data_IF_567386115004
#
_entry.id   IF_567386115004
#
_cell.length_a   1.000
_cell.length_b   1.000
_cell.length_c   1.000
_cell.angle_alpha   90.00
_cell.angle_beta   90.00
_cell.angle_gamma   90.00
#
_symmetry.space_group_name_H-M   'P 1'
#
loop_
_entity.id
_entity.type
_entity.pdbx_description
1 polymer ?
#
# COMPACT_ATOMS: atom_id res chain seq x y z
N UNK A 1 -19.15 0.52 -66.50
CA UNK A 1 -17.25 0.50 -66.39
C UNK A 1 -16.84 0.05 -64.97
N UNK A 2 -16.51 -0.93 -64.56
CA UNK A 2 -15.67 -1.85 -64.92
C UNK A 2 -14.24 -1.76 -64.26
N UNK A 3 -14.23 -2.87 -63.26
CA UNK A 3 -13.14 -3.52 -62.87
C UNK A 3 -11.80 -2.98 -62.32
N UNK A 4 -10.99 -2.84 -61.02
CA UNK A 4 -10.65 -4.23 -60.53
C UNK A 4 -10.77 -4.21 -58.85
N UNK A 5 -11.98 -5.23 -58.53
CA UNK A 5 -11.60 -6.30 -57.21
C UNK A 5 -11.11 -7.52 -57.10
N UNK A 6 -10.27 -7.52 -55.79
CA UNK A 6 -9.85 -9.40 -55.98
C UNK A 6 -8.08 -9.35 -55.30
N UNK A 7 -8.06 -9.39 -54.29
CA UNK A 7 -7.85 -10.60 -53.18
C UNK A 7 -7.58 -10.66 -52.15
N UNK A 8 -8.04 -11.29 -51.77
CA UNK A 8 -8.12 -11.40 -50.20
C UNK A 8 -6.93 -12.33 -49.33
N UNK A 9 -6.98 -12.73 -48.15
CA UNK A 9 -7.86 -13.00 -47.16
C UNK A 9 -7.08 -12.63 -45.64
N UNK A 10 -8.57 -12.36 -44.67
CA UNK A 10 -8.77 -12.63 -43.61
C UNK A 10 -7.59 -13.35 -42.54
N UNK A 11 -6.74 -13.01 -41.45
CA UNK A 11 -5.98 -13.72 -40.60
C UNK A 11 -7.05 -13.41 -39.03
N UNK A 12 -7.99 -14.17 -39.09
CA UNK A 12 -8.47 -14.40 -37.36
C UNK A 12 -7.46 -15.69 -37.10
N UNK A 13 -6.30 -15.31 -36.04
CA UNK A 13 -6.20 -16.17 -35.42
C UNK A 13 -6.03 -15.95 -34.34
N UNK A 14 -6.39 -16.94 -33.60
CA UNK A 14 -6.34 -17.20 -31.56
C UNK A 14 -5.10 -17.76 -31.77
N UNK A 15 -4.35 -17.03 -30.66
CA UNK A 15 -3.52 -17.51 -29.49
C UNK A 15 -3.32 -18.71 -29.17
N UNK A 16 -3.33 -20.45 -29.53
CA UNK A 16 -3.72 -21.56 -28.65
C UNK A 16 -2.19 -21.37 -28.16
N UNK A 17 -1.62 -21.40 -26.77
CA UNK A 17 -0.72 -21.76 -26.57
C UNK A 17 -1.04 -22.92 -26.36
N UNK A 18 0.92 -23.93 -27.06
CA UNK A 18 0.55 -25.19 -26.80
C UNK A 18 1.46 -25.86 -25.40
N UNK A 19 0.74 -26.95 -24.99
CA UNK A 19 0.57 -27.08 -23.44
C UNK A 19 1.61 -27.91 -23.25
N UNK A 20 2.85 -28.21 -24.17
CA UNK A 20 3.66 -29.08 -23.46
C UNK A 20 5.27 -28.59 -23.10
N UNK A 21 5.07 -27.56 -22.50
CA UNK A 21 6.63 -26.82 -22.00
C UNK A 21 6.70 -27.23 -20.32
N UNK A 22 5.82 -28.14 -19.80
CA UNK A 22 5.81 -28.81 -18.62
C UNK A 22 5.66 -29.83 -18.45
N UNK A 23 6.19 -30.77 -19.22
CA UNK A 23 6.24 -32.44 -18.84
C UNK A 23 7.60 -32.75 -18.65
N UNK A 24 7.74 -32.93 -17.60
CA UNK A 24 9.29 -33.83 -17.38
C UNK A 24 9.19 -35.35 -17.44
N UNK A 25 9.47 -35.70 -18.44
CA UNK A 25 9.89 -37.43 -18.85
C UNK A 25 10.86 -38.03 -17.97
N UNK A 26 11.13 -37.79 -17.00
CA UNK A 26 11.98 -38.33 -16.42
C UNK A 26 11.11 -38.85 -14.72
N UNK A 27 9.92 -38.37 -14.91
CA UNK A 27 8.84 -38.81 -14.16
C UNK A 27 8.02 -39.71 -14.32
N UNK A 28 7.69 -39.86 -15.51
CA UNK A 28 7.15 -40.94 -15.94
C UNK A 28 7.61 -42.47 -15.33
N UNK A 29 9.05 -42.87 -15.87
CA UNK A 29 9.78 -43.57 -15.38
C UNK A 29 9.42 -44.02 -13.87
N UNK A 30 9.43 -43.80 -12.81
CA UNK A 30 9.46 -44.18 -11.20
C UNK A 30 7.85 -44.76 -10.95
N UNK A 31 6.92 -44.75 -11.98
CA UNK A 31 6.01 -45.65 -11.35
C UNK A 31 6.08 -47.19 -11.75
N UNK A 32 7.06 -47.92 -10.84
CA UNK A 32 6.57 -49.04 -10.86
C UNK A 32 7.43 -49.59 -9.54
N UNK A 33 6.78 -49.11 -8.55
CA UNK A 33 6.38 -50.32 -7.32
C UNK A 33 5.93 -49.72 -6.13
N UNK A 34 4.34 -50.38 -5.84
CA UNK A 34 3.49 -50.38 -5.15
C UNK A 34 3.87 -51.53 -4.08
N UNK A 35 3.98 -51.71 -2.79
CA UNK A 35 3.08 -52.43 -2.14
C UNK A 35 1.61 -51.57 -1.43
N UNK A 36 0.61 -53.02 -1.62
CA UNK A 36 -0.64 -52.22 -1.35
C UNK A 36 -1.03 -53.41 0.27
N UNK A 37 -1.71 -52.58 1.56
CA UNK A 37 -3.20 -53.13 2.34
C UNK A 37 -3.18 -51.96 2.89
N UNK A 38 -4.91 -51.78 3.74
CA UNK A 38 -6.21 -52.05 3.45
C UNK A 38 -6.81 -50.65 4.20
N UNK A 39 -7.43 -50.12 3.44
CA UNK A 39 -8.59 -49.40 4.08
C UNK A 39 -10.31 -49.61 4.52
N UNK A 40 -9.47 -49.16 5.99
CA UNK A 40 -11.26 -49.12 6.18
C UNK A 40 -11.80 -47.55 6.77
N UNK A 41 -13.07 -47.35 6.89
CA UNK A 41 -13.94 -46.19 6.81
C UNK A 41 -15.19 -46.63 8.23
N UNK A 42 -15.04 -46.07 9.21
CA UNK A 42 -16.01 -45.75 10.05
C UNK A 42 -16.20 -44.59 9.94
N UNK A 43 -17.73 -43.84 10.15
CA UNK A 43 -17.86 -42.53 10.62
C UNK A 43 -18.55 -41.90 11.66
N UNK A 44 -19.11 -40.97 11.67
CA UNK A 44 -20.26 -40.47 12.60
C UNK A 44 -19.81 -39.52 13.48
N UNK A 45 -20.28 -38.37 12.61
CA UNK A 45 -21.13 -37.48 14.10
C UNK A 45 -20.24 -35.92 14.39
N UNK A 46 -21.32 -35.03 14.95
CA UNK A 46 -20.29 -33.59 14.93
C UNK A 46 -20.75 -33.39 16.29
N UNK A 47 -20.03 -32.70 17.17
CA UNK A 47 -20.04 -31.79 18.47
C UNK A 47 -20.70 -30.33 18.74
N UNK A 48 -21.46 -30.02 18.66
CA UNK A 48 -22.57 -28.85 19.30
C UNK A 48 -21.48 -28.10 20.84
N UNK A 49 -21.10 -27.44 20.52
CA UNK A 49 -21.27 -26.67 22.15
C UNK A 49 -22.14 -25.39 22.40
N UNK A 50 -23.00 -26.02 23.42
CA UNK A 50 -23.73 -24.87 23.82
C UNK A 50 -22.77 -24.50 25.01
N UNK A 51 -22.94 -23.05 25.49
CA UNK A 51 -22.81 -22.27 26.81
C UNK A 51 -24.09 -21.96 27.38
N UNK A 52 -24.26 -22.55 28.49
CA UNK A 52 -25.16 -21.80 29.63
C UNK A 52 -24.28 -21.36 30.35
N UNK A 53 -25.11 -19.89 30.98
CA UNK A 53 -24.41 -19.16 32.30
C UNK A 53 -25.89 -19.01 33.27
N UNK A 54 -25.82 -19.69 34.30
CA UNK A 54 -27.20 -19.75 35.33
C UNK A 54 -27.40 -18.24 35.78
N UNK A 55 -28.58 -17.53 36.31
CA UNK A 55 -29.04 -17.10 37.15
C UNK A 55 -28.63 -16.15 38.75
N UNK A 56 -29.06 -15.36 38.81
CA UNK A 56 -29.81 -14.75 40.43
C UNK A 56 -29.64 -13.68 40.47
N UNK A 57 -30.20 -12.63 41.47
CA UNK A 57 -31.04 -12.76 42.46
C UNK A 57 -32.39 -11.40 41.76
N UNK A 58 -33.23 -11.69 43.00
CA UNK A 58 -34.41 -11.12 43.23
C UNK A 58 -34.74 -9.53 43.40
N UNK A 59 -35.92 -8.90 43.15
CA UNK A 59 -36.46 -7.90 44.17
C UNK A 59 -37.91 -8.55 43.82
N UNK A 60 -38.94 -8.43 44.66
CA UNK A 60 -40.32 -8.25 45.33
C UNK A 60 -40.78 -7.31 45.13
N UNK A 61 -42.12 -6.59 44.71
CA UNK A 61 -42.82 -5.48 45.43
C UNK A 61 -43.99 -5.12 44.63
N UNK A 62 -44.89 -5.44 45.07
CA UNK A 62 -46.75 -4.67 44.64
C UNK A 62 -47.46 -4.86 43.61
N UNK A 63 -48.56 -5.38 44.20
CA UNK A 63 -49.69 -5.20 43.11
C UNK A 63 -49.92 -4.08 42.65
N UNK A 64 -50.36 -3.50 41.37
CA UNK A 64 -51.00 -2.45 41.12
C UNK A 64 -52.06 -2.85 39.81
N UNK A 65 -53.32 -2.17 40.12
CA UNK A 65 -54.52 -2.50 38.70
C UNK A 65 -53.98 -2.16 37.29
N UNK A 66 -54.72 -3.00 36.31
CA UNK A 66 -53.85 -3.14 34.89
C UNK A 66 -54.40 -2.07 34.20
N UNK A 67 -55.55 -1.55 35.06
CA UNK A 67 -56.48 -0.72 33.92
C UNK A 67 -56.10 0.35 33.50
N UNK A 68 -54.56 0.80 33.92
CA UNK A 68 -53.98 2.65 33.94
C UNK A 68 -52.87 2.45 32.73
N UNK A 69 -52.52 1.42 32.25
CA UNK A 69 -51.41 2.21 31.46
C UNK A 69 -51.66 2.20 29.93
N UNK A 70 -52.79 1.29 29.66
CA UNK A 70 -53.39 1.42 28.43
C UNK A 70 -53.60 2.59 27.79
N UNK A 71 -53.78 4.00 29.11
CA UNK A 71 -54.03 5.26 28.47
C UNK A 71 -53.19 6.04 28.07
N UNK A 72 -51.97 5.39 28.85
CA UNK A 72 -51.02 6.79 28.38
C UNK A 72 -49.72 6.17 27.66
N UNK A 73 -50.13 5.06 26.39
CA UNK A 73 -49.68 4.34 25.24
C UNK A 73 -49.81 5.33 24.60
N UNK A 74 -51.38 5.28 24.64
CA UNK A 74 -52.15 5.78 22.86
C UNK A 74 -51.42 7.48 23.07
N UNK A 75 -51.63 8.28 23.91
CA UNK A 75 -51.51 9.95 23.74
C UNK A 75 -49.87 9.53 23.61
N UNK A 76 -49.07 8.75 23.64
CA UNK A 76 -47.15 9.03 23.58
C UNK A 76 -47.39 8.53 22.42
N UNK A 77 -48.11 7.10 21.97
CA UNK A 77 -47.96 6.56 19.81
C UNK A 77 -48.21 8.24 18.91
N UNK A 78 -49.01 9.08 19.78
CA UNK A 78 -49.44 10.00 18.92
C UNK A 78 -48.44 11.17 18.37
N UNK A 79 -47.80 11.30 19.51
CA UNK A 79 -46.86 12.12 19.33
C UNK A 79 -45.74 11.85 18.81
N UNK A 80 -45.29 10.28 19.08
CA UNK A 80 -44.15 10.39 17.97
C UNK A 80 -44.09 9.86 16.95
N UNK A 81 -45.37 10.01 16.11
CA UNK A 81 -45.60 9.90 15.08
C UNK A 81 -45.54 11.36 13.86
N UNK A 82 -46.01 12.58 14.51
CA UNK A 82 -45.89 13.44 14.06
C UNK A 82 -45.04 14.11 14.38
N UNK A 83 -43.43 13.77 14.61
CA UNK A 83 -42.10 14.10 14.90
C UNK A 83 -41.00 13.33 13.90
N UNK A 84 -41.54 11.82 13.07
CA UNK A 84 -40.65 11.32 11.95
C UNK A 84 -40.69 11.92 10.77
N UNK A 85 -41.36 13.41 10.66
CA UNK A 85 -41.18 14.12 9.41
C UNK A 85 -39.75 15.11 9.16
N UNK A 86 -39.44 15.39 10.13
CA UNK A 86 -38.73 16.48 9.95
C UNK A 86 -37.16 15.90 9.83
N UNK A 87 -36.85 15.01 9.11
CA UNK A 87 -35.18 13.92 8.87
C UNK A 87 -34.77 15.43 8.43
N UNK A 88 -34.15 16.26 8.57
CA UNK A 88 -33.15 17.31 8.83
C UNK A 88 -32.17 17.03 7.55
N UNK A 89 -32.74 17.51 6.49
CA UNK A 89 -32.47 17.29 4.94
C UNK A 89 -30.82 17.80 4.91
N UNK A 90 -29.85 16.05 4.86
CA UNK A 90 -28.84 16.15 4.95
C UNK A 90 -27.76 17.43 3.64
N UNK A 91 -27.09 18.59 4.35
CA UNK A 91 -26.77 19.32 3.46
C UNK A 91 -26.01 18.59 2.18
N UNK A 92 -25.09 17.46 2.52
CA UNK A 92 -24.28 16.72 1.75
C UNK A 92 -25.04 15.90 0.58
N UNK A 93 -25.15 16.06 -0.59
CA UNK A 93 -26.09 14.87 -1.54
C UNK A 93 -25.14 13.49 -1.30
N UNK A 94 -26.19 12.49 -1.36
CA UNK A 94 -26.50 10.89 -1.13
C UNK A 94 -25.02 10.49 -1.78
N UNK A 95 -24.79 10.79 -3.15
CA UNK A 95 -23.81 10.08 -4.08
C UNK A 95 -22.62 11.39 -4.58
N UNK A 96 -21.48 10.92 -4.78
CA UNK A 96 -20.71 11.74 -5.10
C UNK A 96 -20.10 11.68 -6.73
N UNK A 97 -19.90 13.14 -7.07
CA UNK A 97 -19.94 13.35 -8.58
C UNK A 97 -18.50 12.51 -9.16
N UNK A 98 -18.92 12.26 -10.23
CA UNK A 98 -17.80 11.27 -11.35
C UNK A 98 -16.52 12.23 -11.13
N UNK A 99 -16.43 13.89 -11.80
CA UNK A 99 -15.90 14.28 -11.81
C UNK A 99 -14.51 14.24 -10.28
N UNK A 100 -14.80 14.22 -9.31
CA UNK A 100 -14.47 13.69 -8.22
C UNK A 100 -13.62 12.39 -8.61
N UNK A 101 -13.84 11.09 -8.79
CA UNK A 101 -13.44 10.29 -9.41
C UNK A 101 -12.12 10.12 -10.32
N UNK A 102 -12.40 11.02 -11.43
CA UNK A 102 -11.25 11.03 -12.54
C UNK A 102 -10.51 12.07 -11.59
N UNK A 103 -10.47 13.20 -10.67
CA UNK A 103 -9.73 13.80 -9.85
C UNK A 103 -8.61 13.02 -9.25
N UNK A 104 -9.79 11.66 -8.22
CA UNK A 104 -8.70 11.07 -7.19
C UNK A 104 -7.74 10.11 -8.26
N UNK A 105 -8.50 9.60 -9.68
CA UNK A 105 -7.67 9.02 -10.33
C UNK A 105 -6.51 9.78 -10.87
N UNK A 106 -6.13 10.24 -11.09
CA UNK A 106 -5.46 11.29 -11.66
C UNK A 106 -4.27 11.45 -10.00
N UNK A 107 -4.80 11.99 -9.10
CA UNK A 107 -4.26 12.04 -8.06
C UNK A 107 -3.22 11.00 -7.79
N UNK A 108 -3.98 9.50 -7.94
CA UNK A 108 -3.46 8.31 -7.21
C UNK A 108 -2.78 7.63 -8.49
N UNK A 109 -2.59 8.33 -9.72
CA UNK A 109 -1.82 8.13 -10.59
C UNK A 109 -0.21 8.53 -10.79
N UNK A 110 -0.18 10.10 -10.17
CA UNK A 110 0.51 11.10 -9.41
C UNK A 110 1.42 10.51 -8.45
N UNK A 111 0.68 10.25 -7.58
CA UNK A 111 1.16 9.52 -5.92
C UNK A 111 2.03 8.24 -6.42
N UNK A 112 1.72 7.37 -7.67
CA UNK A 112 2.38 6.57 -8.21
C UNK A 112 3.79 7.04 -8.74
N UNK A 113 3.42 7.94 -9.61
CA UNK A 113 4.43 8.45 -10.36
C UNK A 113 5.68 8.82 -9.33
N UNK A 114 5.77 9.43 -8.55
CA UNK A 114 6.53 10.31 -7.22
C UNK A 114 7.54 8.93 -6.69
N UNK A 115 6.10 8.14 -6.53
CA UNK A 115 6.87 6.77 -5.87
C UNK A 115 7.97 6.29 -6.31
N UNK A 116 7.51 5.94 -8.01
CA UNK A 116 8.67 5.33 -8.53
C UNK A 116 9.81 6.09 -8.38
N UNK A 117 9.47 7.86 -8.98
CA UNK A 117 10.68 8.39 -9.26
C UNK A 117 11.44 8.51 -7.60
N UNK A 118 10.82 8.39 -6.56
CA UNK A 118 11.77 8.35 -5.50
C UNK A 118 11.79 7.12 -5.30
N UNK A 119 11.77 6.07 -5.88
CA UNK A 119 12.66 4.66 -5.93
C UNK A 119 13.80 4.59 -6.59
N UNK A 120 13.87 5.28 -7.86
CA UNK A 120 15.22 6.31 -8.82
C UNK A 120 16.23 7.01 -8.22
N UNK A 121 15.70 8.12 -7.11
CA UNK A 121 16.27 8.90 -6.13
C UNK A 121 17.33 8.04 -5.55
N UNK A 122 16.56 7.37 -5.25
CA UNK A 122 17.41 6.30 -4.30
C UNK A 122 18.17 5.63 -4.58
N UNK A 123 18.27 4.40 -5.58
CA UNK A 123 18.56 4.17 -6.49
C UNK A 123 19.72 4.64 -6.74
N UNK A 124 19.65 5.98 -7.22
CA UNK A 124 21.17 6.98 -7.42
C UNK A 124 21.65 7.58 -6.54
N UNK A 125 20.90 7.09 -5.71
CA UNK A 125 22.08 7.62 -3.95
C UNK A 125 21.62 8.96 -3.84
N UNK A 126 20.74 9.66 -4.68
CA UNK A 126 20.45 11.58 -4.72
C UNK A 126 19.74 11.66 -3.14
N UNK A 127 19.29 10.55 -2.69
CA UNK A 127 18.06 11.56 -1.26
C UNK A 127 18.62 11.55 -0.28
N UNK A 128 20.48 12.17 0.08
CA UNK A 128 20.74 13.06 0.65
C UNK A 128 21.30 14.55 0.07
N UNK A 129 21.28 14.57 -0.53
CA UNK A 129 22.41 15.57 -1.57
C UNK A 129 21.99 16.96 -1.03
N UNK A 130 20.39 17.20 -0.81
CA UNK A 130 19.95 17.98 0.18
C UNK A 130 19.92 18.23 1.77
N UNK A 131 21.13 18.87 1.99
CA UNK A 131 21.05 18.38 3.62
C UNK A 131 20.20 19.84 4.20
N UNK A 132 19.28 20.59 4.22
CA UNK A 132 18.70 21.65 4.28
C UNK A 132 16.96 21.42 3.93
N UNK A 133 16.33 21.69 5.27
CA UNK A 133 14.38 21.34 4.95
C UNK A 133 14.16 23.21 4.45
N UNK A 134 14.28 23.04 3.48
CA UNK A 134 13.69 24.56 2.89
C UNK A 134 12.10 24.15 2.75
N UNK A 135 11.11 24.71 3.01
CA UNK A 135 9.66 24.17 2.42
C UNK A 135 9.26 25.05 1.19
N UNK A 136 9.47 26.48 1.82
CA UNK A 136 9.00 27.77 0.75
C UNK A 136 10.13 28.11 -0.31
N UNK A 137 11.81 28.35 0.44
CA UNK A 137 12.38 28.59 -0.20
C UNK A 137 13.46 27.80 -1.23
N UNK A 138 13.26 26.78 -0.64
CA UNK A 138 14.12 25.79 -1.23
C UNK A 138 12.69 24.96 -2.16
N UNK A 139 11.76 25.69 -3.18
CA UNK A 139 11.21 25.51 -4.33
C UNK A 139 11.69 25.81 -5.70
N UNK A 140 12.82 27.08 -5.79
CA UNK A 140 13.82 27.49 -6.55
C UNK A 140 15.20 26.22 -6.85
N UNK A 141 15.25 26.12 -7.51
CA UNK A 141 16.81 25.31 -7.58
C UNK A 141 17.87 26.62 -7.47
N UNK A 142 19.11 26.33 -7.18
CA UNK A 142 20.07 27.44 -7.14
C UNK A 142 20.35 27.55 -8.67
N UNK A 143 20.30 29.22 -8.89
CA UNK A 143 19.95 29.91 -9.89
C UNK A 143 21.20 30.56 -10.38
N UNK A 144 22.25 30.68 -9.35
CA UNK A 144 24.12 31.13 -10.40
C UNK A 144 24.71 30.26 -9.76
N UNK A 145 26.04 30.95 -10.28
CA UNK A 145 27.32 30.06 -9.68
C UNK A 145 27.86 29.97 -8.46
N UNK A 146 27.35 30.79 -7.77
CA UNK A 146 27.93 31.10 -6.28
C UNK A 146 26.99 30.19 -5.58
N UNK A 147 25.19 29.86 -5.26
CA UNK A 147 24.47 29.28 -5.01
C UNK A 147 24.80 27.79 -5.04
N UNK A 148 25.22 27.64 -6.36
CA UNK A 148 25.87 26.41 -6.73
C UNK A 148 26.95 26.05 -5.77
N UNK A 149 27.52 26.81 -5.87
CA UNK A 149 28.68 26.36 -4.99
C UNK A 149 28.85 26.12 -3.72
N UNK A 150 27.90 27.54 -3.25
CA UNK A 150 27.29 27.22 -1.66
C UNK A 150 26.31 25.79 -1.55
N UNK A 151 25.93 25.39 -1.81
CA UNK A 151 24.98 23.92 -1.84
C UNK A 151 26.74 23.18 -2.13
N UNK A 152 26.88 23.02 -3.24
CA UNK A 152 28.02 21.55 -3.30
C UNK A 152 28.61 22.06 -1.82
N UNK A 153 29.42 23.04 -1.43
CA UNK A 153 29.92 23.11 -0.31
C UNK A 153 29.30 22.62 1.07
N UNK A 154 27.90 22.49 1.16
CA UNK A 154 27.31 21.82 2.38
C UNK A 154 26.98 20.40 1.95
N UNK A 155 27.35 20.37 0.72
CA UNK A 155 27.37 18.69 0.40
C UNK A 155 28.93 18.33 0.90
N UNK A 156 29.69 19.01 0.12
CA UNK A 156 31.20 18.12 0.60
C UNK A 156 31.47 18.29 2.41
N UNK A 157 30.76 19.04 3.09
CA UNK A 157 30.75 19.14 4.28
C UNK A 157 30.58 17.68 5.12
N UNK A 158 29.20 17.40 4.14
CA UNK A 158 28.32 16.41 4.63
C UNK A 158 29.42 14.90 4.73
N UNK A 159 29.06 13.65 5.30
CA UNK A 159 30.01 12.45 5.73
C UNK A 159 29.61 11.86 4.22
N UNK A 160 28.28 11.95 3.69
CA UNK A 160 28.18 11.40 2.72
C UNK A 160 29.29 11.49 1.06
N UNK A 161 29.62 12.70 0.83
CA UNK A 161 30.81 12.88 -0.02
C UNK A 161 32.01 12.10 0.75
N UNK A 162 32.27 12.66 1.86
CA UNK A 162 33.95 12.11 2.89
C UNK A 162 33.88 10.66 2.70
N UNK A 163 32.76 9.98 2.72
CA UNK A 163 32.73 8.26 2.21
C UNK A 163 32.34 7.47 1.27
N UNK A 164 31.46 8.25 0.68
CA UNK A 164 30.86 7.43 -0.39
C UNK A 164 31.48 8.05 -2.37
N UNK A 165 31.31 9.45 -1.77
CA UNK A 165 31.54 10.37 -2.99
C UNK A 165 32.77 11.59 -2.70
N UNK A 166 33.89 10.95 -2.42
CA UNK A 166 35.04 12.05 -2.08
C UNK A 166 35.78 12.77 -3.49
N UNK A 167 35.41 12.09 -4.71
CA UNK A 167 36.04 12.91 -5.68
C UNK A 167 34.71 13.21 -6.77
N UNK A 168 33.86 13.53 -6.16
CA UNK A 168 32.76 14.19 -7.44
C UNK A 168 32.54 15.08 -7.87
N UNK A 169 32.16 15.93 -8.47
CA UNK A 169 32.32 17.58 -9.34
C UNK A 169 31.11 18.16 -9.09
N UNK A 170 31.26 19.11 -9.45
CA UNK A 170 29.69 19.96 -9.60
C UNK A 170 28.84 19.78 -10.07
N UNK A 171 29.95 18.87 -11.77
CA UNK A 171 28.35 18.24 -12.67
C UNK A 171 27.91 17.17 -11.66
N UNK A 172 28.22 16.82 -11.66
CA UNK A 172 27.96 14.75 -11.23
C UNK A 172 26.65 15.44 -9.60
N UNK A 173 27.32 16.23 -8.69
CA UNK A 173 26.40 16.98 -7.68
C UNK A 173 25.02 17.41 -8.53
N UNK A 174 25.43 18.54 -9.40
CA UNK A 174 23.59 19.01 -9.86
C UNK A 174 22.78 17.60 -10.48
N UNK A 175 23.08 16.67 -11.19
CA UNK A 175 22.21 15.43 -11.41
C UNK A 175 21.59 14.89 -10.10
N UNK A 176 22.36 14.53 -9.15
CA UNK A 176 21.78 14.14 -7.77
C UNK A 176 21.19 15.10 -7.30
N UNK A 177 21.58 16.45 -7.24
CA UNK A 177 20.63 17.19 -6.40
C UNK A 177 19.57 17.26 -7.68
N UNK A 178 19.52 17.53 -8.86
CA UNK A 178 18.45 17.72 -9.47
C UNK A 178 16.71 16.37 -9.31
N UNK A 179 17.74 15.33 -8.73
CA UNK A 179 16.98 14.17 -8.87
C UNK A 179 16.54 14.29 -7.31
N UNK A 180 17.09 14.71 -6.37
CA UNK A 180 16.10 14.78 -5.41
C UNK A 180 15.50 16.33 -4.95
N UNK A 181 15.40 17.19 -5.72
CA UNK A 181 15.07 18.59 -5.86
C UNK A 181 13.45 18.44 -6.43
N UNK A 182 13.30 17.60 -7.69
CA UNK A 182 12.40 17.22 -8.22
C UNK A 182 11.67 16.08 -7.97
N UNK A 183 12.31 15.23 -6.68
CA UNK A 183 11.31 14.46 -6.31
C UNK A 183 10.64 15.62 -4.94
N UNK A 184 10.93 16.60 -4.36
CA UNK A 184 10.56 16.83 -3.22
C UNK A 184 9.34 18.47 -3.94
N UNK A 185 10.15 18.95 -4.97
CA UNK A 185 9.02 19.38 -5.75
C UNK A 185 7.56 19.05 -5.89
N UNK A 186 7.58 17.53 -6.45
CA UNK A 186 6.62 16.89 -7.27
C UNK A 186 6.23 16.81 -6.02
N UNK A 187 6.33 16.38 -4.80
CA UNK A 187 5.57 15.96 -3.66
C UNK A 187 4.92 16.91 -3.10
N UNK A 188 5.15 18.31 -3.49
CA UNK A 188 4.31 19.50 -2.63
C UNK A 188 3.68 20.21 -3.77
N UNK A 189 3.91 19.70 -4.91
CA UNK A 189 2.98 19.74 -6.08
C UNK A 189 1.75 18.63 -5.69
N UNK A 190 1.91 17.82 -5.46
CA UNK A 190 0.83 16.40 -5.22
C UNK A 190 0.34 16.99 -3.80
N UNK A 191 0.55 17.40 -2.89
CA UNK A 191 0.15 18.13 -1.74
C UNK A 191 -0.54 19.39 -2.19
N UNK A 192 -0.32 20.27 -2.99
CA UNK A 192 -1.21 21.49 -2.95
C UNK A 192 -2.55 20.69 -4.00
N UNK A 193 -1.99 20.32 -4.87
CA UNK A 193 -3.12 19.48 -6.02
C UNK A 193 -3.79 18.71 -5.64
N UNK A 194 -4.16 18.09 -4.11
CA UNK A 194 -4.62 17.40 -3.50
C UNK A 194 -5.65 18.16 -3.04
N UNK A 195 -5.15 19.04 -1.89
CA UNK A 195 -5.89 19.87 -0.77
C UNK A 195 -6.89 20.90 -1.35
N UNK A 196 -6.58 21.58 -2.40
CA UNK A 196 -7.00 22.58 -2.97
C UNK A 196 -8.57 22.22 -3.17
N UNK A 197 -8.39 21.18 -4.73
CA UNK A 197 -9.28 20.53 -4.63
C UNK A 197 -10.37 19.58 -3.84
N UNK A 198 -9.55 19.16 -3.11
CA UNK A 198 -10.82 18.70 -2.03
C UNK A 198 -11.07 19.28 -0.98
N UNK A 199 -10.72 20.47 -0.68
CA UNK A 199 -11.33 21.60 0.21
C UNK A 199 -12.51 21.94 -0.88
N UNK A 200 -11.92 22.39 -2.15
CA UNK A 200 -13.54 23.10 -3.25
C UNK A 200 -14.39 22.36 -2.68
N UNK A 201 -14.31 20.99 -3.60
CA UNK A 201 -15.49 19.83 -3.36
C UNK A 201 -16.32 19.21 -2.72
N UNK A 202 -15.46 19.67 -1.43
CA UNK A 202 -16.40 19.27 0.17
C UNK A 202 -17.58 20.90 0.46
N UNK A 203 -16.51 22.52 0.15
CA UNK A 203 -17.27 23.28 0.17
C UNK A 203 -18.58 23.29 -0.73
N UNK A 204 -18.46 23.26 -1.78
CA UNK A 204 -19.02 22.92 -3.24
C UNK A 204 -19.99 21.80 -2.92
N UNK A 205 -20.38 21.22 -2.01
CA UNK A 205 -21.04 19.63 -1.35
C UNK A 205 -20.71 18.83 -2.82
N UNK A 206 -19.97 18.61 -3.98
CA UNK A 206 -20.20 17.82 -5.00
C UNK A 206 -19.59 15.94 -3.89
N UNK A 207 -19.16 16.34 -3.18
CA UNK A 207 -18.49 15.02 -2.48
C UNK A 207 -19.82 14.75 -1.06
N UNK A 208 -19.93 13.39 -1.03
CA UNK A 208 -21.57 12.93 0.19
C UNK A 208 -20.26 13.30 1.59
N UNK A 209 -21.19 13.33 2.77
CA UNK A 209 -20.53 13.39 3.94
C UNK A 209 -19.53 12.22 4.03
N UNK A 210 -19.62 10.91 3.60
CA UNK A 210 -18.99 9.73 4.27
C UNK A 210 -17.79 10.07 3.61
N UNK A 211 -17.65 10.45 2.42
CA UNK A 211 -16.27 11.05 0.85
C UNK A 211 -15.84 11.80 1.85
N UNK A 212 -16.47 13.37 1.87
CA UNK A 212 -15.57 14.39 2.89
C UNK A 212 -14.51 14.16 3.75
N UNK A 213 -15.07 12.95 4.75
CA UNK A 213 -14.41 12.53 6.01
C UNK A 213 -13.12 11.81 5.41
N UNK A 214 -13.82 11.09 4.27
CA UNK A 214 -12.55 10.09 3.56
C UNK A 214 -11.73 10.89 2.64
N UNK A 215 -11.64 12.02 2.28
CA UNK A 215 -10.59 13.22 1.45
C UNK A 215 -10.15 13.89 2.58
N UNK A 216 -10.73 14.19 3.84
CA UNK A 216 -9.65 14.86 5.14
C UNK A 216 -8.97 13.70 5.26
N UNK A 217 -8.86 12.51 5.44
CA UNK A 217 -8.30 11.69 5.78
C UNK A 217 -7.46 11.25 5.25
N UNK A 218 -7.61 11.12 3.58
CA UNK A 218 -6.63 11.22 2.63
C UNK A 218 -5.42 12.72 2.83
N UNK A 219 -6.23 13.54 2.84
CA UNK A 219 -5.37 14.78 3.09
C UNK A 219 -4.13 14.50 4.52
N UNK A 220 -4.71 14.61 4.94
CA UNK A 220 -4.35 14.42 6.97
C UNK A 220 -3.09 13.59 6.46
N UNK A 221 -3.18 12.22 5.57
CA UNK A 221 -1.86 11.19 5.19
C UNK A 221 -0.68 11.52 4.28
N UNK A 222 -1.51 12.73 3.52
CA UNK A 222 -0.66 13.24 2.65
C UNK A 222 0.49 14.59 3.79
N UNK A 223 0.10 15.11 4.28
CA UNK A 223 0.31 15.99 5.38
C UNK A 223 1.61 14.86 6.18
N UNK A 224 0.96 13.65 6.58
CA UNK A 224 1.75 13.00 7.51
C UNK A 224 3.01 12.31 6.66
N UNK A 225 3.01 11.91 5.35
CA UNK A 225 4.48 11.95 4.22
C UNK A 225 5.17 12.71 4.44
N UNK A 226 4.46 14.07 4.18
CA UNK A 226 5.47 15.11 4.57
C UNK A 226 6.38 15.11 5.59
N UNK A 227 5.69 14.67 6.94
CA UNK A 227 6.20 14.17 8.24
C UNK A 227 7.01 13.32 8.30
N UNK A 228 7.14 12.70 7.42
CA UNK A 228 7.45 11.27 7.62
C UNK A 228 8.95 11.64 6.30
N UNK A 229 8.57 12.18 5.66
CA UNK A 229 10.06 12.70 4.65
C UNK A 229 10.65 13.79 4.95
N UNK A 230 10.14 14.79 6.11
CA UNK A 230 10.94 15.66 6.62
C UNK A 230 11.64 14.73 8.02
N UNK A 231 10.87 13.92 8.78
CA UNK A 231 11.76 12.71 9.66
C UNK A 231 13.01 12.31 9.35
N UNK A 232 12.98 11.57 7.86
CA UNK A 232 14.04 11.04 6.89
C UNK A 232 15.19 11.47 6.90
N UNK A 233 14.94 13.24 6.61
CA UNK A 233 16.19 13.94 6.48
C UNK A 233 17.05 14.11 7.96
N UNK A 234 16.13 15.31 8.67
CA UNK A 234 16.54 15.17 9.88
C UNK A 234 17.35 14.10 11.09
N UNK A 235 16.76 13.05 10.70
CA UNK A 235 17.20 12.02 11.41
C UNK A 235 18.37 10.77 10.53
N UNK A 236 18.57 11.42 9.38
CA UNK A 236 19.85 10.69 8.53
C UNK A 236 20.94 11.65 9.06
N UNK A 237 20.92 13.13 9.46
CA UNK A 237 22.20 14.02 9.98
C UNK A 237 22.72 13.86 11.31
N UNK A 238 22.15 12.87 12.14
CA UNK A 238 22.76 12.48 13.36
C UNK A 238 24.06 12.32 13.73
N UNK A 239 24.50 12.65 14.63
CA UNK A 239 26.33 12.23 15.11
C UNK A 239 26.42 10.67 15.23
N UNK A 240 25.22 10.03 15.98
CA UNK A 240 25.22 8.83 16.44
C UNK A 240 25.44 7.92 15.40
N UNK A 241 24.90 7.94 13.80
CA UNK A 241 25.02 7.40 12.82
C UNK A 241 26.38 7.33 12.28
N UNK A 242 27.68 8.04 12.75
CA UNK A 242 29.11 7.91 12.07
C UNK A 242 29.82 7.77 13.03
N UNK A 243 29.56 6.65 14.53
CA UNK A 243 30.53 5.59 14.75
C UNK A 243 31.53 5.03 13.39
N UNK A 244 32.95 5.01 13.97
CA UNK A 244 33.21 3.44 12.88
C UNK A 244 32.99 2.68 12.51
N UNK A 245 32.89 2.74 11.00
CA UNK A 245 32.13 1.26 11.01
C UNK A 245 30.65 0.95 10.53
N UNK A 246 29.86 2.21 10.62
CA UNK A 246 28.48 3.34 10.14
C UNK A 246 28.52 3.91 8.82
N UNK A 247 27.57 3.68 7.99
CA UNK A 247 26.97 4.13 6.48
C UNK A 247 26.00 5.57 6.99
N UNK A 248 26.71 7.01 6.31
CA UNK A 248 25.40 7.84 6.85
C UNK A 248 24.95 7.49 5.76
N UNK A 249 23.48 7.27 6.21
CA UNK A 249 21.96 6.46 5.58
C UNK A 249 20.90 6.61 6.44
N UNK A 250 19.86 7.37 5.69
CA UNK A 250 18.68 7.02 6.60
C UNK A 250 18.12 5.65 6.49
N UNK A 251 17.73 5.84 7.72
CA UNK A 251 17.43 4.06 8.35
C UNK A 251 16.11 3.79 7.52
N UNK A 252 16.20 2.36 6.89
CA UNK A 252 15.52 1.25 5.81
C UNK A 252 14.11 1.19 7.06
N UNK A 253 14.19 1.33 8.50
CA UNK A 253 12.67 1.36 8.62
C UNK A 253 12.11 2.80 8.83
N UNK A 254 12.48 4.02 8.25
CA UNK A 254 12.55 5.20 8.27
C UNK A 254 11.64 5.38 6.49
N UNK A 255 12.62 4.61 5.65
CA UNK A 255 12.24 4.38 4.18
C UNK A 255 11.20 3.57 3.81
N UNK A 256 11.15 2.88 4.25
CA UNK A 256 10.20 1.60 4.52
C UNK A 256 8.46 1.92 5.16
N UNK A 257 8.70 2.83 6.29
CA UNK A 257 7.63 3.64 6.74
C UNK A 257 6.92 4.81 6.04
N UNK A 258 7.63 5.25 4.85
CA UNK A 258 7.81 6.70 4.12
C UNK A 258 6.64 5.60 2.95
N UNK A 259 7.65 4.83 2.50
CA UNK A 259 7.21 3.73 1.24
C UNK A 259 5.35 3.47 1.35
N UNK A 260 5.48 3.14 2.73
CA UNK A 260 4.18 2.19 3.07
C UNK A 260 3.14 2.86 3.36
N UNK A 261 3.10 3.98 3.84
CA UNK A 261 2.78 5.05 4.06
C UNK A 261 2.33 5.72 2.63
N UNK A 262 2.59 5.92 1.71
CA UNK A 262 3.11 6.40 0.03
C UNK A 262 1.81 5.51 -0.57
N UNK A 263 2.14 3.93 -0.24
CA UNK A 263 1.33 3.21 -0.64
C UNK A 263 -0.45 3.33 -0.26
N UNK A 264 -0.70 3.17 1.24
CA UNK A 264 -1.75 3.48 1.66
C UNK A 264 -2.48 4.38 0.90
N UNK A 265 -1.54 5.51 1.13
CA UNK A 265 -2.47 6.66 0.14
C UNK A 265 -2.82 6.61 -1.09
N UNK A 266 -2.04 6.17 -1.94
CA UNK A 266 -2.36 5.93 -3.52
C UNK A 266 -3.28 4.52 -3.33
N UNK A 267 -3.75 3.59 -2.77
CA UNK A 267 -5.03 2.84 -2.77
C UNK A 267 -5.99 3.38 -2.41
N UNK A 268 -5.80 3.93 -1.06
CA UNK A 268 -6.99 5.11 -0.70
C UNK A 268 -7.28 5.80 -1.80
N UNK A 269 -6.88 6.71 -2.45
CA UNK A 269 -7.38 7.17 -3.77
C UNK A 269 -7.94 6.55 -4.99
N UNK A 270 -6.95 5.02 -5.08
CA UNK A 270 -7.70 4.92 -6.31
C UNK A 270 -8.81 3.88 -6.02
N UNK A 271 -8.70 3.45 -4.73
CA UNK A 271 -10.13 3.01 -4.17
C UNK A 271 -11.45 4.00 -4.24
N UNK A 272 -11.16 4.79 -3.79
CA UNK A 272 -12.15 5.51 -3.66
C UNK A 272 -12.80 6.36 -4.87
N UNK A 273 -11.43 6.59 -5.64
CA UNK A 273 -11.91 7.03 -7.35
C UNK A 273 -12.55 5.82 -8.01
N UNK A 274 -12.39 4.46 -7.88
CA UNK A 274 -13.02 3.58 -8.27
C UNK A 274 -14.18 2.91 -8.01
N UNK A 275 -14.46 3.52 -6.85
CA UNK A 275 -15.50 3.54 -5.89
C UNK A 275 -16.88 4.22 -6.46
N UNK A 276 -16.19 5.45 -6.49
CA UNK A 276 -17.48 6.44 -7.14
C UNK A 276 -18.17 6.46 -8.49
N UNK A 277 -17.22 5.67 -9.40
CA UNK A 277 -17.63 5.62 -10.59
C UNK A 277 -18.27 3.85 -10.82
N UNK A 278 -18.12 3.12 -9.90
CA UNK A 278 -18.93 1.64 -9.74
C UNK A 278 -20.28 2.50 -9.43
N UNK A 279 -20.31 3.07 -8.23
CA UNK A 279 -21.69 3.51 -7.81
C UNK A 279 -22.44 4.52 -8.82
N UNK A 280 -21.75 5.46 -9.35
CA UNK A 280 -22.39 6.16 -10.42
C UNK A 280 -22.84 5.41 -11.38
N UNK A 281 -22.37 4.34 -11.92
CA UNK A 281 -22.56 2.99 -12.33
C UNK A 281 -24.08 2.30 -12.32
N UNK A 282 -23.72 2.11 -10.47
CA UNK A 282 -24.75 1.38 -10.57
C UNK A 282 -26.48 1.99 -10.19
N UNK A 283 -26.06 3.54 -10.14
CA UNK A 283 -27.32 4.46 -10.01
C UNK A 283 -28.00 4.70 -11.58
N UNK A 284 -27.04 4.80 -12.55
CA UNK A 284 -27.33 5.11 -14.08
C UNK A 284 -28.37 3.78 -14.24
N UNK A 285 -28.38 3.28 -13.76
CA UNK A 285 -30.06 2.00 -14.18
C UNK A 285 -30.23 1.45 -12.57
N UNK A 286 -30.96 1.70 -12.04
CA UNK A 286 -31.66 1.53 -10.47
C UNK A 286 -31.48 -0.13 -10.56
N UNK A 287 -32.51 -0.92 -11.50
CA UNK A 287 -32.88 -2.10 -11.73
C UNK A 287 -31.86 -3.42 -11.98
N UNK A 288 -30.87 -2.23 -13.55
CA UNK A 288 -29.82 -3.43 -13.24
C UNK A 288 -28.70 -3.65 -12.23
N UNK A 289 -28.60 -2.09 -11.92
CA UNK A 289 -27.45 -2.31 -10.91
C UNK A 289 -28.21 -3.11 -9.09
N UNK A 290 -29.40 -3.06 -8.88
CA UNK A 290 -29.82 -4.25 -8.06
C UNK A 290 -29.82 -5.25 -8.45
N UNK A 291 -29.91 -6.16 -9.49
CA UNK A 291 -29.48 -7.25 -9.86
C UNK A 291 -28.26 -7.37 -10.17
N UNK A 292 -27.22 -6.44 -10.79
CA UNK A 292 -25.81 -6.69 -10.25
C UNK A 292 -25.30 -6.92 -9.00
N UNK A 293 -25.83 -6.23 -7.84
CA UNK A 293 -25.29 -6.41 -6.64
C UNK A 293 -26.17 -7.82 -5.95
N UNK A 294 -27.17 -8.25 -6.06
CA UNK A 294 -27.80 -9.51 -5.71
C UNK A 294 -27.09 -10.58 -6.27
N UNK A 295 -26.44 -10.73 -7.75
CA UNK A 295 -25.53 -11.29 -7.79
C UNK A 295 -24.47 -11.89 -7.72
N UNK A 296 -23.47 -10.08 -7.59
CA UNK A 296 -22.18 -9.76 -6.08
C UNK A 296 -22.48 -10.37 -4.65
N UNK A 297 -24.22 -10.82 -4.35
CA UNK A 297 -23.74 -11.16 -2.88
C UNK A 297 -23.62 -12.65 -2.30
N UNK A 298 -24.24 -13.16 -3.84
CA UNK A 298 -23.63 -14.79 -3.78
C UNK A 298 -22.58 -15.52 -2.86
N UNK A 299 -23.06 -16.18 -1.75
CA UNK A 299 -21.68 -16.84 -0.99
C UNK A 299 -20.88 -17.39 -1.69
N UNK A 300 -20.49 -18.06 -3.26
CA UNK A 300 -19.84 -18.68 -3.33
C UNK A 300 -18.62 -17.54 -3.94
N UNK A 301 -19.20 -16.48 -4.23
CA UNK A 301 -17.73 -15.48 -4.48
C UNK A 301 -16.59 -14.76 -3.29
N UNK A 302 -17.21 -15.39 -1.80
CA UNK A 302 -16.06 -15.28 -0.99
C UNK A 302 -15.04 -15.45 -1.01
N UNK A 303 -14.97 -16.99 -1.56
CA UNK A 303 -13.56 -17.63 -1.65
C UNK A 303 -12.39 -16.58 -2.51
N UNK A 304 -13.18 -16.10 -3.69
CA UNK A 304 -13.17 -15.31 -4.77
C UNK A 304 -12.43 -13.94 -4.16
N UNK A 305 -13.04 -13.37 -3.29
CA UNK A 305 -12.79 -12.09 -2.47
C UNK A 305 -12.09 -11.81 -1.11
N UNK A 306 -11.80 -13.51 -0.92
CA UNK A 306 -11.00 -13.21 0.66
C UNK A 306 -9.35 -13.53 -0.59
N UNK A 307 -9.14 -14.66 -1.71
CA UNK A 307 -7.86 -15.29 -2.48
C UNK A 307 -7.71 -13.53 -2.68
N UNK A 308 -8.53 -12.45 -3.45
CA UNK A 308 -7.99 -10.91 -3.94
C UNK A 308 -7.66 -10.12 -2.90
N UNK A 309 -8.40 -10.44 -1.75
CA UNK A 309 -7.58 -10.06 -0.43
C UNK A 309 -6.24 -10.32 -0.07
N UNK A 310 -6.09 -11.53 -0.12
CA UNK A 310 -5.03 -12.23 0.56
C UNK A 310 -4.06 -12.09 -0.74
N UNK A 311 -3.93 -11.94 -1.91
CA UNK A 311 -3.37 -11.39 -2.74
C UNK A 311 -2.63 -10.07 -2.97
N UNK A 312 -3.70 -9.16 -2.33
CA UNK A 312 -3.10 -7.83 -2.30
C UNK A 312 -2.20 -7.58 -1.37
N UNK A 313 -2.59 -8.30 0.45
CA UNK A 313 -1.84 -8.53 1.35
C UNK A 313 -0.45 -8.88 0.96
N UNK A 314 -0.48 -10.14 0.35
CA UNK A 314 1.11 -10.68 -0.20
C UNK A 314 1.57 -9.69 -0.58
N UNK A 315 1.20 -9.25 -2.21
CA UNK A 315 1.71 -8.35 -2.99
C UNK A 315 2.28 -7.07 -1.49
N UNK A 316 1.74 -5.86 -1.22
CA UNK A 316 1.93 -5.57 0.08
C UNK A 316 3.08 -6.02 0.81
N UNK A 317 2.91 -7.07 1.54
CA UNK A 317 3.93 -7.16 2.44
C UNK A 317 5.20 -7.69 1.66
N UNK A 318 5.11 -8.07 0.12
CA UNK A 318 6.57 -8.71 -0.81
C UNK A 318 6.88 -6.87 -1.05
N UNK A 319 6.11 -6.14 -1.71
CA UNK A 319 6.72 -4.27 -1.43
C UNK A 319 7.33 -3.49 -0.63
N UNK A 320 6.89 -4.03 0.78
CA UNK A 320 7.42 -3.61 2.42
C UNK A 320 8.74 -4.64 2.42
N UNK A 321 8.23 -5.56 1.98
CA UNK A 321 9.95 -6.34 2.58
C UNK A 321 11.09 -5.81 1.11
N UNK A 322 10.49 -5.65 -0.17
CA UNK A 322 11.28 -5.05 -1.16
C UNK A 322 12.04 -3.75 -0.45
N UNK A 323 11.21 -3.17 -0.20
CA UNK A 323 11.69 -1.38 0.80
C UNK A 323 12.79 -1.82 1.79
N UNK A 324 12.54 -2.57 2.92
CA UNK A 324 13.63 -3.18 3.74
C UNK A 324 14.76 -3.86 3.21
N UNK A 325 15.18 -4.49 1.59
CA UNK A 325 15.88 -5.10 1.13
C UNK A 325 16.96 -3.91 0.51
N UNK A 326 16.15 -3.03 0.33
CA UNK A 326 16.36 -1.92 -1.02
C UNK A 326 17.19 -0.70 0.48
N UNK A 327 16.44 -0.81 1.35
CA UNK A 327 17.27 -0.36 2.54
C UNK A 327 19.01 -0.70 2.61
N UNK A 328 18.98 -1.94 2.84
CA UNK A 328 20.16 -2.88 3.30
C UNK A 328 21.11 -2.98 2.42
N UNK A 329 20.85 -2.56 1.23
CA UNK A 329 21.48 -2.81 -0.09
C UNK A 329 21.80 -4.39 0.04
N UNK A 330 20.77 -5.09 0.33
CA UNK A 330 21.11 -6.67 0.25
C UNK A 330 20.68 -7.48 -1.22
N UNK A 331 20.55 -6.31 -2.01
CA UNK A 331 20.33 -6.69 -3.41
C UNK A 331 21.58 -7.20 -4.37
N UNK A 332 22.34 -6.63 -3.51
CA UNK A 332 24.26 -6.68 -4.24
C UNK A 332 24.76 -8.04 -3.81
N UNK A 333 24.13 -8.48 -3.01
CA UNK A 333 25.04 -9.83 -2.00
C UNK A 333 25.09 -11.24 -3.12
N UNK A 334 24.02 -10.98 -3.52
CA UNK A 334 23.64 -12.68 -4.48
C UNK A 334 23.35 -11.80 -5.85
N UNK A 335 23.52 -12.17 -7.06
CA UNK A 335 23.17 -11.54 -8.43
C UNK A 335 22.21 -12.62 -9.27
N UNK A 336 22.37 -14.00 -8.53
CA UNK A 336 21.77 -15.39 -9.73
C UNK A 336 20.22 -15.13 -9.24
N UNK A 337 19.67 -15.81 -10.29
CA UNK A 337 18.28 -15.96 -10.24
C UNK A 337 18.18 -17.46 -10.78
N UNK A 338 17.87 -18.57 -10.37
CA UNK A 338 16.81 -18.42 -9.19
C UNK A 338 17.59 -18.75 -7.57
N UNK A 339 18.60 -19.10 -7.51
CA UNK A 339 19.75 -19.17 -6.86
C UNK A 339 19.98 -18.00 -5.87
N UNK A 340 20.39 -18.55 -4.51
CA UNK A 340 21.09 -17.57 -3.71
C UNK A 340 22.81 -17.73 -3.29
N UNK A 341 23.47 -17.99 -4.34
CA UNK A 341 25.07 -18.71 -3.82
C UNK A 341 24.89 -20.24 -4.36
N UNK A 342 25.22 -20.90 -3.52
CA UNK A 342 25.49 -22.73 -3.73
C UNK A 342 24.04 -23.28 -3.46
N UNK A 343 22.74 -22.51 -3.47
CA UNK A 343 21.60 -23.03 -3.35
C UNK A 343 20.48 -21.83 -3.39
N UNK A 344 18.96 -22.74 -3.48
CA UNK A 344 17.93 -21.43 -3.53
C UNK A 344 17.69 -20.71 -2.44
N UNK A 345 18.50 -21.15 -1.19
CA UNK A 345 18.71 -20.43 0.22
C UNK A 345 19.90 -19.71 0.30
N UNK A 346 20.20 -18.49 0.91
CA UNK A 346 21.68 -18.77 1.77
C UNK A 346 22.08 -19.56 2.74
N UNK A 347 22.96 -20.37 2.71
CA UNK A 347 23.67 -20.91 3.90
C UNK A 347 22.80 -20.53 5.17
N UNK A 348 22.56 -21.56 6.19
CA UNK A 348 21.75 -21.56 7.29
C UNK A 348 22.58 -20.73 8.15
N UNK A 349 23.77 -20.45 8.01
CA UNK A 349 25.43 -20.09 9.27
C UNK A 349 25.19 -18.44 8.65
N UNK A 350 24.71 -17.94 7.56
CA UNK A 350 24.76 -16.50 6.88
C UNK A 350 23.56 -16.38 7.28
N UNK A 351 22.15 -16.74 7.69
CA UNK A 351 20.75 -16.14 7.76
C UNK A 351 20.66 -15.38 9.52
N UNK A 352 20.87 -15.58 10.33
CA UNK A 352 21.40 -15.53 11.39
C UNK A 352 23.06 -15.11 11.85
N UNK A 353 23.71 -14.69 10.94
CA UNK A 353 25.15 -14.76 11.58
C UNK A 353 25.05 -13.27 11.96
N UNK A 354 25.68 -12.73 13.37
CA UNK A 354 25.54 -11.03 13.96
C UNK A 354 26.30 -10.38 12.91
N UNK A 355 27.35 -10.91 12.15
CA UNK A 355 28.30 -9.98 11.51
C UNK A 355 27.46 -9.16 10.37
N UNK A 356 26.60 -9.88 9.65
CA UNK A 356 25.08 -9.81 8.96
C UNK A 356 24.35 -8.64 9.34
N UNK A 357 24.36 -8.74 10.63
CA UNK A 357 23.49 -8.06 11.76
C UNK A 357 23.66 -6.42 11.78
N UNK A 358 22.92 -5.22 11.86
CA UNK A 358 23.42 -4.09 12.36
C UNK A 358 23.45 -3.60 13.69
N UNK A 359 23.29 -4.81 14.17
CA UNK A 359 23.56 -4.49 15.71
C UNK A 359 24.07 -6.11 16.39
N UNK A 360 25.61 -5.86 16.97
CA UNK A 360 25.50 -6.70 17.98
C UNK A 360 24.44 -7.20 18.86
N UNK A 361 24.10 -8.81 18.66
CA UNK A 361 22.76 -9.00 18.99
C UNK A 361 23.09 -9.16 20.83
N UNK A 362 22.59 -8.15 21.13
CA UNK A 362 22.37 -9.04 23.09
C UNK A 362 21.70 -9.93 23.39
N UNK A 363 22.37 -11.04 23.66
CA UNK A 363 21.61 -12.18 24.44
C UNK A 363 19.97 -11.54 25.17
N UNK A 364 19.70 -10.83 25.02
CA UNK A 364 18.17 -10.12 26.61
C UNK A 364 17.31 -9.48 25.12
N UNK A 365 17.75 -8.61 24.02
CA UNK A 365 17.07 -7.92 24.03
C UNK A 365 16.37 -8.45 22.12
N UNK A 366 16.44 -9.66 21.50
CA UNK A 366 15.87 -9.96 20.42
C UNK A 366 15.37 -9.11 19.17
N UNK A 367 16.37 -9.42 18.32
CA UNK A 367 16.59 -9.08 16.93
C UNK A 367 16.95 -8.15 15.98
N UNK A 368 18.14 -7.90 15.67
CA UNK A 368 18.48 -7.30 14.33
C UNK A 368 17.66 -8.03 13.11
N UNK A 369 16.79 -7.67 12.12
CA UNK A 369 16.63 -8.66 11.15
C UNK A 369 17.84 -8.53 10.23
N UNK A 370 18.49 -9.52 9.71
CA UNK A 370 19.67 -10.09 8.74
C UNK A 370 19.21 -9.51 7.15
N UNK A 371 19.73 -8.91 6.58
CA UNK A 371 19.97 -8.31 5.11
C UNK A 371 19.44 -9.73 4.19
N UNK A 372 20.16 -11.17 4.36
CA UNK A 372 19.55 -11.96 3.83
C UNK A 372 18.63 -12.87 3.93
N UNK A 373 18.01 -12.82 5.59
CA UNK A 373 16.86 -13.68 5.66
C UNK A 373 15.47 -12.35 4.81
N UNK A 374 15.96 -10.56 4.57
CA UNK A 374 14.22 -10.37 4.19
C UNK A 374 15.18 -10.69 2.61
N UNK A 375 15.81 -10.78 1.74
CA UNK A 375 15.61 -11.06 0.69
C UNK A 375 15.19 -12.45 0.16
N UNK A 376 15.47 -13.90 1.13
CA UNK A 376 14.94 -15.01 1.15
C UNK A 376 13.56 -14.76 1.35
N UNK A 377 12.63 -14.17 2.11
CA UNK A 377 11.28 -14.32 2.18
C UNK A 377 10.90 -13.38 0.93
N UNK A 378 11.35 -12.25 0.31
CA UNK A 378 11.17 -11.65 -0.84
C UNK A 378 10.98 -12.84 -2.11
N UNK A 379 12.24 -13.55 -2.36
CA UNK A 379 12.51 -14.72 -3.26
C UNK A 379 11.19 -15.46 -2.97
N UNK A 380 11.06 -16.06 -1.93
CA UNK A 380 9.56 -17.02 -1.71
C UNK A 380 8.47 -16.30 -2.21
N UNK A 381 8.14 -15.25 -1.89
CA UNK A 381 7.21 -14.72 -2.71
C UNK A 381 6.84 -14.34 -4.25
N UNK A 382 8.23 -14.03 -4.22
CA UNK A 382 8.14 -13.93 -6.13
C UNK A 382 8.72 -15.04 -6.81
N UNK A 383 8.76 -16.51 -5.94
CA UNK A 383 9.03 -17.64 -6.75
C UNK A 383 8.17 -18.81 -6.52
N UNK A 384 7.12 -18.36 -6.00
CA UNK A 384 5.91 -19.40 -5.17
C UNK A 384 5.22 -19.15 -6.53
N UNK A 385 4.94 -20.46 -7.26
CA UNK A 385 4.24 -20.38 -8.86
C UNK A 385 3.30 -20.20 -8.62
#
# INVERSE_FOLDING_TARGET
MAFLASNMPMFRQSWRFPREFFTCQQCLQKRSALPRVPRQWIGTAPLRKSFKLNSILSQTGRLRNPNSMIRSISQTATISAAEVGAATKSRFPNVSSKIVAYWLLGSAASVFGIVVFGGLTRLTESGLSITEWRPVTGSLPPMNAEDWESEFAKYRASPEYQVLNPNMTLAEFKNIYYMEWIHRIWGRVVGLSFVVPAIYFTATRKVSKPMALRLAGIAGLIGFQGFIGWWMVKSGLKDDLFAPGSHPRVSQYRLTAHLGAAFVCYVAMLWNGLAILRQNRLLADPEKGKKILETLRDPKLNVFRRSVAGLALLVFVTAMSGGLVAGLDAGLIYNEFPTMGTGLAPPKSELFDPHYSRKKIDPISGGGICSRTLRWFNWITVSSP
#
